data_IF_380138131873
#
_entry.id   IF_380138131873
#
_cell.length_a   1.000
_cell.length_b   1.000
_cell.length_c   1.000
_cell.angle_alpha   90.00
_cell.angle_beta   90.00
_cell.angle_gamma   90.00
#
_symmetry.space_group_name_H-M   'P 1'
#
loop_
_entity.id
_entity.type
_entity.pdbx_description
1 polymer ?
#
# COMPACT_ATOMS: atom_id res chain seq x y z
N UNK A 1 -1.68 -29.41 8.34
CA UNK A 1 -1.57 -30.26 7.06
C UNK A 1 -1.47 -31.24 6.82
N UNK A 2 -1.09 -32.77 7.51
CA UNK A 2 -1.29 -34.13 7.29
C UNK A 2 -2.19 -34.36 6.89
N UNK A 3 -3.42 -33.87 7.60
CA UNK A 3 -4.86 -34.24 7.96
C UNK A 3 -5.32 -34.52 5.88
N UNK A 4 -5.24 -33.14 5.37
CA UNK A 4 -5.53 -32.82 4.38
C UNK A 4 -4.95 -34.02 2.65
N UNK A 5 -4.14 -34.00 3.15
CA UNK A 5 -2.92 -35.01 2.31
C UNK A 5 -3.56 -36.03 2.40
N UNK A 6 -4.28 -36.93 3.69
CA UNK A 6 -4.26 -38.02 3.88
C UNK A 6 -5.80 -38.62 2.71
N UNK A 7 -6.83 -37.45 3.09
CA UNK A 7 -8.26 -37.10 2.58
C UNK A 7 -8.14 -37.24 1.01
N UNK A 8 -7.13 -36.16 0.89
CA UNK A 8 -6.58 -36.29 -1.09
C UNK A 8 -6.07 -37.54 -1.69
N UNK A 9 -5.20 -38.33 -0.84
CA UNK A 9 -5.02 -39.61 -1.06
C UNK A 9 -5.88 -40.41 -1.59
N UNK A 10 -6.67 -40.72 0.07
CA UNK A 10 -7.70 -41.68 -0.26
C UNK A 10 -9.27 -41.34 -1.36
N UNK A 11 -9.19 -40.45 -1.81
CA UNK A 11 -10.07 -39.62 -3.03
C UNK A 11 -9.63 -40.09 -4.50
N UNK A 12 -7.67 -39.86 -4.14
CA UNK A 12 -7.14 -40.13 -5.25
C UNK A 12 -6.86 -42.10 -5.60
N UNK A 13 -6.78 -42.43 -4.63
CA UNK A 13 -7.24 -44.18 -4.68
C UNK A 13 -8.36 -45.00 -4.83
N UNK A 14 -9.28 -44.07 -4.45
CA UNK A 14 -11.04 -44.12 -4.60
C UNK A 14 -10.86 -44.31 -6.17
N UNK A 15 -10.96 -43.22 -6.82
CA UNK A 15 -11.25 -42.75 -8.17
C UNK A 15 -10.18 -43.66 -8.95
N UNK A 16 -8.91 -44.10 -8.74
CA UNK A 16 -8.59 -44.75 -9.31
C UNK A 16 -8.67 -46.32 -9.59
N UNK A 17 -9.44 -46.53 -8.31
CA UNK A 17 -10.06 -48.20 -8.69
C UNK A 17 -11.62 -48.34 -8.93
N UNK A 18 -12.04 -47.03 -9.24
CA UNK A 18 -13.35 -46.87 -9.94
C UNK A 18 -12.96 -47.32 -11.16
N UNK A 19 -11.75 -46.11 -12.01
CA UNK A 19 -11.60 -45.91 -13.21
C UNK A 19 -11.03 -47.09 -13.83
N UNK A 20 -10.29 -47.78 -13.10
CA UNK A 20 -8.86 -49.14 -13.69
C UNK A 20 -10.58 -50.05 -14.62
N UNK A 21 -11.63 -50.39 -14.04
CA UNK A 21 -12.18 -51.14 -14.80
C UNK A 21 -12.79 -50.82 -15.85
N UNK A 22 -13.44 -49.15 -15.77
CA UNK A 22 -13.38 -48.66 -17.22
C UNK A 22 -12.48 -48.73 -18.28
N UNK A 23 -11.61 -48.29 -17.76
CA UNK A 23 -10.30 -47.72 -19.07
C UNK A 23 -9.92 -49.35 -19.60
N UNK A 24 -9.54 -50.19 -18.87
CA UNK A 24 -9.14 -51.60 -19.56
C UNK A 24 -10.46 -52.79 -19.60
N UNK A 25 -11.82 -52.77 -19.46
CA UNK A 25 -12.60 -53.52 -19.86
C UNK A 25 -12.87 -53.87 -21.11
N UNK A 26 -12.34 -53.39 -21.85
CA UNK A 26 -12.82 -53.39 -23.36
C UNK A 26 -12.18 -54.45 -24.21
N UNK A 27 -11.01 -55.02 -23.98
CA UNK A 27 -9.66 -55.71 -24.58
C UNK A 27 -9.50 -57.14 -24.13
N UNK A 28 -10.86 -57.81 -24.00
CA UNK A 28 -10.91 -59.56 -23.98
C UNK A 28 -12.00 -60.17 -23.86
N UNK A 29 -12.68 -59.82 -25.29
CA UNK A 29 -13.59 -60.76 -25.16
C UNK A 29 -14.18 -60.71 -27.08
N UNK A 30 -12.65 -61.75 -27.42
CA UNK A 30 -13.32 -62.03 -28.74
C UNK A 30 -12.56 -64.37 -28.42
N UNK A 31 -12.46 -64.41 -27.23
CA UNK A 31 -12.71 -65.66 -27.15
C UNK A 31 -12.28 -66.21 -25.48
N UNK A 32 -13.69 -66.28 -25.12
CA UNK A 32 -13.85 -67.20 -23.85
C UNK A 32 -15.06 -67.49 -23.50
N UNK A 33 -15.40 -68.97 -23.21
CA UNK A 33 -16.72 -69.43 -23.69
C UNK A 33 -18.13 -69.12 -22.71
N UNK A 34 -19.42 -69.24 -23.19
CA UNK A 34 -20.32 -68.72 -22.53
C UNK A 34 -21.15 -69.46 -20.77
N UNK A 35 -19.71 -69.90 -20.23
CA UNK A 35 -20.21 -71.04 -19.30
C UNK A 35 -19.66 -70.68 -17.74
N UNK A 36 -18.70 -69.01 -17.95
CA UNK A 36 -18.11 -69.24 -16.40
C UNK A 36 -18.19 -67.81 -16.25
N UNK A 37 -19.18 -66.52 -16.64
CA UNK A 37 -19.10 -65.14 -16.31
C UNK A 37 -20.43 -65.00 -15.19
N UNK A 38 -20.65 -66.22 -14.83
CA UNK A 38 -22.52 -65.75 -13.73
C UNK A 38 -21.84 -65.36 -11.92
N UNK A 39 -20.55 -65.39 -12.08
CA UNK A 39 -20.19 -65.51 -10.35
C UNK A 39 -19.51 -63.93 -9.76
N UNK A 40 -19.03 -63.17 -11.05
CA UNK A 40 -17.96 -62.11 -10.97
C UNK A 40 -18.63 -60.37 -10.51
N UNK A 41 -19.60 -60.33 -11.18
CA UNK A 41 -20.34 -59.16 -10.80
C UNK A 41 -20.94 -58.98 -9.64
N UNK A 42 -21.58 -59.98 -9.05
CA UNK A 42 -22.30 -59.16 -7.60
C UNK A 42 -21.43 -59.00 -6.31
N UNK A 43 -20.04 -59.89 -6.42
CA UNK A 43 -19.31 -59.39 -5.43
C UNK A 43 -18.66 -58.06 -5.38
N UNK A 44 -18.41 -57.91 -6.86
CA UNK A 44 -17.28 -56.72 -6.67
C UNK A 44 -18.28 -55.09 -6.46
N UNK A 45 -19.66 -55.49 -6.68
CA UNK A 45 -21.03 -54.46 -6.08
C UNK A 45 -20.59 -54.19 -4.63
N UNK A 46 -20.66 -55.40 -4.23
CA UNK A 46 -21.19 -55.67 -2.42
C UNK A 46 -19.85 -55.45 -2.15
N UNK A 47 -18.90 -55.35 -2.21
CA UNK A 47 -17.40 -54.86 -1.99
C UNK A 47 -17.24 -53.80 -1.81
N UNK A 48 -17.90 -52.50 -2.79
CA UNK A 48 -18.02 -51.21 -3.29
C UNK A 48 -18.91 -50.76 -2.24
N UNK A 49 -20.14 -51.41 -1.98
CA UNK A 49 -21.42 -50.62 -0.99
C UNK A 49 -20.84 -50.51 0.12
N UNK A 50 -20.06 -52.00 0.75
CA UNK A 50 -19.97 -51.87 2.21
C UNK A 50 -18.56 -51.13 2.58
N UNK A 51 -17.36 -50.69 1.27
CA UNK A 51 -16.13 -49.62 1.66
C UNK A 51 -17.32 -48.41 1.85
N UNK A 52 -18.45 -47.80 0.77
CA UNK A 52 -18.66 -46.09 1.07
C UNK A 52 -19.26 -46.48 2.48
N UNK A 53 -20.25 -47.14 2.89
CA UNK A 53 -20.67 -47.22 4.22
C UNK A 53 -19.61 -47.15 5.24
N UNK A 54 -18.95 -48.02 5.62
CA UNK A 54 -18.01 -48.02 6.72
C UNK A 54 -17.06 -47.02 6.70
N UNK A 55 -16.43 -46.42 5.84
CA UNK A 55 -15.43 -45.53 5.88
C UNK A 55 -16.09 -43.84 6.66
N UNK A 56 -17.22 -43.63 6.55
CA UNK A 56 -18.03 -42.96 7.09
C UNK A 56 -18.68 -42.69 8.23
N UNK A 57 -18.94 -44.14 8.59
CA UNK A 57 -19.06 -44.61 9.81
C UNK A 57 -18.19 -44.86 11.08
N UNK A 58 -16.72 -45.18 10.16
CA UNK A 58 -15.81 -45.19 11.21
C UNK A 58 -15.04 -43.63 11.23
N UNK A 59 -15.08 -42.44 10.05
CA UNK A 59 -15.06 -41.38 10.47
C UNK A 59 -15.82 -41.00 11.75
N UNK A 60 -17.23 -41.18 11.33
CA UNK A 60 -18.26 -40.46 12.78
C UNK A 60 -17.87 -40.93 14.15
N UNK A 61 -17.76 -42.24 13.71
CA UNK A 61 -17.29 -43.19 15.60
C UNK A 61 -16.09 -42.43 15.71
N UNK A 62 -15.27 -42.26 15.15
CA UNK A 62 -13.69 -41.44 15.42
C UNK A 62 -13.77 -40.08 15.69
N UNK A 63 -15.07 -39.70 14.98
CA UNK A 63 -14.87 -37.95 15.85
C UNK A 63 -15.68 -37.79 16.80
N UNK A 64 -16.92 -38.88 17.33
CA UNK A 64 -17.52 -38.73 18.50
C UNK A 64 -16.65 -39.32 19.52
N UNK A 65 -15.43 -40.49 19.42
CA UNK A 65 -14.77 -40.77 20.37
C UNK A 65 -13.84 -39.75 20.84
N UNK A 66 -12.55 -39.22 20.10
CA UNK A 66 -11.55 -38.62 20.17
C UNK A 66 -11.80 -37.14 19.79
N UNK A 67 -13.36 -36.81 19.07
CA UNK A 67 -13.45 -35.16 18.70
C UNK A 67 -13.99 -34.94 20.25
N UNK A 68 -14.04 -33.52 20.53
CA UNK A 68 -14.63 -33.05 21.89
C UNK A 68 -15.99 -32.42 21.34
N UNK A 69 -17.14 -33.32 21.36
CA UNK A 69 -18.76 -32.44 20.30
C UNK A 69 -19.25 -31.37 21.15
N UNK A 70 -18.41 -31.21 22.56
CA UNK A 70 -19.02 -29.97 23.45
C UNK A 70 -18.51 -28.42 23.08
N UNK A 71 -17.32 -28.81 22.32
CA UNK A 71 -17.14 -27.31 22.02
C UNK A 71 -17.91 -26.86 20.88
N UNK A 72 -18.86 -27.38 20.90
CA UNK A 72 -19.93 -27.15 19.47
C UNK A 72 -21.27 -26.57 20.24
N UNK A 73 -21.73 -26.94 21.88
CA UNK A 73 -22.40 -26.41 22.51
C UNK A 73 -22.28 -26.16 23.59
N UNK A 74 -21.82 -24.29 23.72
CA UNK A 74 -21.51 -23.95 25.13
C UNK A 74 -22.58 -24.10 25.81
N UNK A 75 -22.13 -25.26 26.68
CA UNK A 75 -22.77 -25.64 27.84
C UNK A 75 -23.59 -24.32 28.83
N UNK A 76 -24.92 -24.68 29.62
CA UNK A 76 -25.39 -23.19 29.70
C UNK A 76 -24.77 -22.40 30.96
N UNK A 77 -24.00 -23.10 31.45
CA UNK A 77 -22.82 -22.70 32.77
C UNK A 77 -21.47 -21.74 31.98
N UNK A 78 -21.47 -22.09 30.83
CA UNK A 78 -20.24 -21.59 29.83
C UNK A 78 -21.12 -19.95 29.68
N UNK A 79 -22.13 -20.34 29.22
CA UNK A 79 -23.09 -18.70 28.90
C UNK A 79 -23.46 -18.19 30.08
N UNK A 80 -23.95 -18.60 30.78
CA UNK A 80 -24.25 -17.84 32.49
C UNK A 80 -22.63 -16.59 32.44
N UNK A 81 -21.55 -17.65 32.72
CA UNK A 81 -20.70 -17.23 33.00
C UNK A 81 -19.92 -16.07 32.19
N UNK A 82 -20.05 -16.08 30.86
CA UNK A 82 -19.78 -15.01 30.13
C UNK A 82 -20.50 -14.10 30.17
N UNK A 83 -22.00 -14.05 30.04
CA UNK A 83 -23.08 -12.67 30.59
C UNK A 83 -22.73 -12.12 32.01
N UNK A 84 -22.15 -12.80 33.00
CA UNK A 84 -21.66 -12.54 34.22
C UNK A 84 -20.78 -11.57 33.87
N UNK A 85 -19.58 -12.25 33.35
CA UNK A 85 -18.59 -11.56 32.99
C UNK A 85 -18.47 -10.45 32.10
N UNK A 86 -19.35 -10.13 31.30
CA UNK A 86 -19.80 -8.60 30.50
C UNK A 86 -20.72 -7.93 31.34
N UNK A 87 -21.30 -8.22 32.06
CA UNK A 87 -22.11 -7.30 33.12
C UNK A 87 -21.32 -6.63 34.22
N UNK A 88 -20.53 -7.39 34.72
CA UNK A 88 -19.12 -7.22 35.25
C UNK A 88 -18.13 -5.99 34.80
N UNK A 89 -18.09 -6.28 33.32
CA UNK A 89 -17.31 -5.63 33.10
C UNK A 89 -17.77 -3.87 32.77
N UNK A 90 -19.15 -3.89 32.03
CA UNK A 90 -19.84 -2.51 32.04
C UNK A 90 -20.20 -2.24 33.50
N UNK A 91 -20.36 -2.81 34.55
CA UNK A 91 -20.30 -2.06 35.74
C UNK A 91 -19.05 -1.19 36.08
N UNK A 92 -18.10 -2.01 35.88
CA UNK A 92 -16.59 -1.34 36.62
C UNK A 92 -16.58 -0.10 35.46
N UNK A 93 -16.84 0.01 34.02
CA UNK A 93 -16.69 1.07 32.85
C UNK A 93 -17.67 1.89 33.75
N UNK A 94 -18.72 1.70 33.99
CA UNK A 94 -19.86 2.71 34.42
C UNK A 94 -19.26 3.69 35.43
N UNK A 95 -18.74 2.71 36.78
CA UNK A 95 -18.49 3.32 37.77
C UNK A 95 -16.76 4.16 37.60
N UNK A 96 -15.91 3.78 36.49
CA UNK A 96 -15.04 4.93 36.05
C UNK A 96 -15.71 6.01 35.46
N UNK A 97 -17.02 5.84 34.65
CA UNK A 97 -17.28 7.10 33.98
C UNK A 97 -17.98 8.12 34.81
N UNK A 98 -18.73 7.85 35.83
CA UNK A 98 -19.14 8.24 37.28
C UNK A 98 -18.00 9.16 37.79
N UNK A 99 -16.88 8.42 38.03
CA UNK A 99 -15.79 9.04 38.66
C UNK A 99 -14.85 10.11 37.77
N UNK A 100 -14.96 10.00 36.91
CA UNK A 100 -14.23 10.41 35.39
C UNK A 100 -15.36 12.16 35.05
N UNK A 101 -16.63 12.04 35.54
CA UNK A 101 -17.18 13.13 35.81
C UNK A 101 -17.17 13.96 37.07
N UNK A 102 -16.41 13.85 37.90
CA UNK A 102 -15.80 14.13 39.39
C UNK A 102 -14.75 14.55 39.20
N UNK A 103 -13.93 13.78 38.25
CA UNK A 103 -12.63 13.78 38.31
C UNK A 103 -11.72 14.36 36.46
N UNK A 104 -12.54 15.51 36.01
CA UNK A 104 -12.20 15.67 35.00
C UNK A 104 -10.99 15.89 34.25
N UNK A 105 -10.20 16.18 34.82
CA UNK A 105 -8.70 16.21 34.34
C UNK A 105 -7.72 15.02 35.10
N UNK A 106 -8.39 13.83 34.99
CA UNK A 106 -7.68 12.28 35.26
C UNK A 106 -7.37 11.89 34.56
N UNK A 107 -6.22 12.27 33.41
CA UNK A 107 -5.95 11.45 32.47
C UNK A 107 -5.36 10.30 32.13
N UNK A 108 -5.11 9.37 33.24
CA UNK A 108 -4.67 7.99 33.46
C UNK A 108 -6.71 7.33 33.00
N UNK A 109 -7.37 7.72 33.95
CA UNK A 109 -8.72 7.38 34.00
C UNK A 109 -9.48 7.49 32.48
N UNK A 110 -9.05 8.30 31.82
CA UNK A 110 -9.46 9.01 30.83
C UNK A 110 -8.75 7.81 29.21
N UNK A 111 -7.61 7.89 29.40
CA UNK A 111 -7.00 6.87 28.54
C UNK A 111 -7.22 5.13 28.91
N UNK A 112 -7.75 4.74 30.61
CA UNK A 112 -8.27 3.67 31.01
C UNK A 112 -9.41 3.29 29.65
N UNK A 113 -10.65 4.50 30.32
CA UNK A 113 -11.62 4.54 29.78
C UNK A 113 -11.42 4.34 28.18
N UNK A 114 -11.06 5.50 27.51
CA UNK A 114 -10.72 5.13 25.87
C UNK A 114 -10.53 3.33 25.45
N UNK A 115 -9.54 3.02 25.91
CA UNK A 115 -8.93 1.71 25.62
C UNK A 115 -9.86 0.84 26.20
N UNK A 116 -10.73 0.88 26.70
CA UNK A 116 -12.01 -0.41 27.60
C UNK A 116 -13.07 0.13 26.23
N UNK A 117 -13.24 1.25 25.81
CA UNK A 117 -14.40 1.49 24.86
C UNK A 117 -13.78 0.82 23.26
N UNK A 118 -12.63 0.65 22.95
CA UNK A 118 -11.50 0.06 21.88
C UNK A 118 -11.70 -1.15 22.09
N UNK A 119 -11.36 -1.80 22.99
CA UNK A 119 -11.71 -3.43 23.18
C UNK A 119 -12.86 -3.74 23.25
N UNK A 120 -13.78 -3.03 23.62
CA UNK A 120 -15.56 -3.34 23.80
C UNK A 120 -16.28 -3.44 22.18
N UNK A 121 -14.75 -2.24 21.65
CA UNK A 121 -15.74 -1.86 20.18
C UNK A 121 -16.66 -0.98 20.19
N UNK A 122 -17.03 0.05 20.96
CA UNK A 122 -17.70 0.85 21.26
C UNK A 122 -17.24 2.33 20.82
N UNK A 123 -17.21 2.85 19.29
CA UNK A 123 -16.19 3.45 18.94
C UNK A 123 -16.96 4.51 19.56
N UNK A 124 -18.19 4.73 19.37
CA UNK A 124 -18.58 6.16 19.36
C UNK A 124 -18.19 6.41 20.81
N UNK A 125 -18.31 6.05 22.20
CA UNK A 125 -17.68 6.57 23.42
C UNK A 125 -16.31 6.46 22.92
N UNK A 126 -15.95 5.48 22.78
CA UNK A 126 -14.09 5.65 22.02
C UNK A 126 -13.62 7.27 21.98
N UNK A 127 -14.28 7.43 20.89
CA UNK A 127 -14.17 8.96 20.35
C UNK A 127 -14.46 9.74 21.62
N UNK A 128 -15.33 9.84 22.06
CA UNK A 128 -15.60 10.54 23.46
C UNK A 128 -14.69 10.90 24.29
N UNK A 129 -13.99 9.47 24.70
CA UNK A 129 -12.76 9.45 25.69
C UNK A 129 -11.74 9.86 25.54
N UNK A 130 -11.38 9.47 24.11
CA UNK A 130 -10.14 10.28 23.54
C UNK A 130 -10.04 11.88 22.93
N UNK A 131 -11.20 12.22 22.60
CA UNK A 131 -11.16 13.50 22.92
C UNK A 131 -10.40 13.98 24.09
N UNK A 132 -11.62 13.70 24.95
CA UNK A 132 -10.75 14.69 26.14
C UNK A 132 -9.49 14.35 26.81
N UNK A 133 -9.44 12.87 26.50
CA UNK A 133 -7.84 12.42 26.78
C UNK A 133 -6.78 13.60 25.78
N UNK A 134 -7.53 13.80 24.12
CA UNK A 134 -6.95 14.58 23.75
C UNK A 134 -6.41 16.33 23.72
N UNK A 135 -7.46 16.75 24.55
CA UNK A 135 -7.82 17.93 25.30
C UNK A 135 -6.61 18.16 26.58
N UNK A 136 -6.41 17.17 26.96
CA UNK A 136 -5.67 17.51 28.51
C UNK A 136 -4.27 16.93 27.96
N UNK A 137 -3.57 16.15 27.37
CA UNK A 137 -2.42 15.72 27.10
C UNK A 137 -1.86 16.56 25.38
N UNK A 138 -2.96 17.20 24.90
CA UNK A 138 -2.61 17.74 23.99
C UNK A 138 -1.39 16.78 22.51
N UNK A 139 -0.67 17.78 22.11
CA UNK A 139 0.01 17.07 20.76
C UNK A 139 0.71 15.32 21.01
N UNK A 140 0.23 14.62 21.81
CA UNK A 140 0.59 13.21 21.86
C UNK A 140 0.53 12.35 20.65
N UNK A 141 1.58 12.12 19.93
CA UNK A 141 1.46 10.57 18.54
C UNK A 141 0.49 9.68 18.85
N UNK A 142 0.02 9.04 20.21
CA UNK A 142 -0.43 7.74 20.23
C UNK A 142 -1.98 8.06 20.57
N UNK A 143 -1.87 9.07 21.25
CA UNK A 143 -3.42 10.07 21.12
C UNK A 143 -4.25 10.40 19.88
N UNK A 144 -3.18 11.17 19.26
CA UNK A 144 -3.65 11.40 18.07
C UNK A 144 -4.07 10.06 17.17
N UNK A 145 -3.28 9.54 16.90
CA UNK A 145 -3.35 7.85 16.08
C UNK A 145 -4.28 7.36 16.72
N UNK A 146 -4.88 6.84 17.84
CA UNK A 146 -5.72 6.26 18.54
C UNK A 146 -6.96 6.97 18.34
N UNK A 147 -7.16 8.36 18.08
CA UNK A 147 -8.34 9.19 18.08
C UNK A 147 -8.50 9.26 16.87
N UNK A 148 -7.81 9.16 15.83
CA UNK A 148 -7.98 9.14 14.35
C UNK A 148 -8.94 7.87 13.89
N UNK A 149 -8.12 6.84 14.34
CA UNK A 149 -8.70 5.04 14.40
C UNK A 149 -10.07 5.15 14.85
N UNK A 150 -10.38 5.56 15.49
CA UNK A 150 -11.63 5.29 16.74
C UNK A 150 -12.64 6.23 15.61
N UNK A 151 -12.20 7.53 15.26
CA UNK A 151 -13.27 8.73 14.44
C UNK A 151 -13.48 7.55 13.25
N UNK A 152 -12.40 6.90 12.54
CA UNK A 152 -12.23 6.25 10.82
C UNK A 152 -13.21 5.00 11.45
N UNK A 153 -13.45 4.28 12.62
CA UNK A 153 -14.67 2.90 12.98
C UNK A 153 -16.07 3.64 12.91
N UNK A 154 -16.04 4.99 13.74
CA UNK A 154 -17.70 5.25 13.18
C UNK A 154 -17.76 6.16 12.15
N UNK A 155 -16.92 6.27 11.15
CA UNK A 155 -17.15 6.68 9.82
C UNK A 155 -17.20 5.80 8.41
N UNK A 156 -17.53 4.63 8.57
CA UNK A 156 -17.28 3.72 7.97
C UNK A 156 -16.11 3.08 7.25
N UNK A 157 -14.70 3.46 7.88
CA UNK A 157 -13.66 3.20 8.16
C UNK A 157 -12.69 4.10 7.16
N UNK A 158 -14.03 5.73 6.76
CA UNK A 158 -13.27 6.60 6.66
C UNK A 158 -12.22 7.68 6.83
N UNK A 159 -11.33 8.09 6.46
CA UNK A 159 -9.73 8.59 7.11
C UNK A 159 -9.96 10.15 6.37
N UNK A 160 -10.73 10.61 5.70
CA UNK A 160 -11.07 11.77 5.18
C UNK A 160 -11.13 12.88 6.33
N UNK A 161 -10.67 13.96 6.03
CA UNK A 161 -10.84 15.35 7.43
C UNK A 161 -10.36 15.43 8.48
N UNK A 162 -10.73 15.05 9.86
CA UNK A 162 -10.59 14.87 10.67
C UNK A 162 -9.34 14.23 11.13
N UNK A 163 -9.63 12.45 10.81
CA UNK A 163 -8.37 12.14 10.91
C UNK A 163 -7.28 11.89 10.57
N UNK A 164 -7.53 12.11 8.89
CA UNK A 164 -6.03 12.73 8.33
C UNK A 164 -5.51 13.25 9.21
N UNK A 165 -5.86 14.45 9.15
CA UNK A 165 -5.19 15.51 10.17
C UNK A 165 -4.24 15.12 11.16
N UNK A 166 -5.08 14.91 12.25
CA UNK A 166 -4.36 13.81 13.42
C UNK A 166 -3.24 13.04 12.91
N UNK A 167 -3.94 12.08 12.17
CA UNK A 167 -2.24 11.56 11.34
C UNK A 167 -1.23 12.22 10.75
N UNK A 168 -1.13 13.06 10.26
CA UNK A 168 -0.42 13.83 9.50
C UNK A 168 0.49 14.82 11.01
N UNK A 169 -0.21 15.12 11.35
CA UNK A 169 0.35 16.06 13.17
C UNK A 169 1.59 14.77 13.93
N UNK A 170 0.88 13.75 13.90
CA UNK A 170 1.20 12.68 14.48
C UNK A 170 2.30 12.54 13.85
N UNK A 171 2.45 12.33 12.75
CA UNK A 171 3.76 11.58 11.46
C UNK A 171 4.63 12.83 11.46
N UNK A 172 4.55 14.38 11.52
CA UNK A 172 5.23 15.33 12.17
C UNK A 172 5.82 15.10 13.05
N UNK A 173 5.16 15.06 14.03
CA UNK A 173 5.74 14.48 15.76
C UNK A 173 6.83 13.24 16.00
N UNK A 174 6.67 12.39 15.32
CA UNK A 174 7.15 11.28 14.98
C UNK A 174 6.76 10.18 13.49
N UNK A 175 7.83 10.97 13.02
CA UNK A 175 8.21 10.14 11.13
C UNK A 175 8.22 8.35 11.09
N UNK A 176 8.60 7.60 11.83
CA UNK A 176 8.52 6.52 11.90
C UNK A 176 7.55 5.55 12.64
N UNK A 177 6.50 6.33 13.30
CA UNK A 177 5.37 5.77 14.24
C UNK A 177 4.66 4.92 13.15
N UNK A 178 4.56 3.38 13.62
CA UNK A 178 3.96 2.28 12.84
C UNK A 178 2.56 2.31 12.33
N UNK A 179 1.80 2.82 13.86
CA UNK A 179 0.55 2.94 13.32
C UNK A 179 0.31 4.32 12.46
N UNK A 180 0.66 4.93 12.45
CA UNK A 180 1.32 6.54 11.78
C UNK A 180 0.76 6.04 10.53
N UNK A 181 2.02 5.62 10.04
CA UNK A 181 2.29 5.10 8.87
C UNK A 181 1.62 4.21 7.74
N UNK A 182 1.03 3.50 8.86
CA UNK A 182 -0.24 2.62 8.24
C UNK A 182 -1.38 2.94 8.18
N UNK A 183 -2.17 4.46 8.75
CA UNK A 183 -3.05 5.01 8.64
C UNK A 183 -3.02 5.76 7.53
N UNK A 184 -1.75 6.57 7.19
CA UNK A 184 -1.49 7.46 6.63
C UNK A 184 -1.55 7.08 4.82
N UNK A 185 -0.59 5.64 5.16
CA UNK A 185 -1.08 4.71 3.84
C UNK A 185 -2.60 4.73 3.48
N UNK A 186 -3.24 4.48 4.16
CA UNK A 186 -4.86 3.70 4.15
C UNK A 186 -5.40 5.41 3.57
N UNK A 187 -5.72 6.14 4.57
CA UNK A 187 -6.50 7.34 4.16
C UNK A 187 -5.22 8.28 2.27
N UNK A 188 -4.64 8.18 2.02
CA UNK A 188 -3.89 8.42 1.29
C UNK A 188 -4.35 7.16 -0.24
N UNK A 189 -4.57 6.48 0.27
CA UNK A 189 -5.02 5.46 -0.85
C UNK A 189 -6.69 5.88 -0.86
N UNK A 190 -7.46 5.75 0.07
CA UNK A 190 -9.01 6.20 -0.25
C UNK A 190 -9.16 7.58 -1.10
N UNK A 191 -8.63 8.37 -0.73
CA UNK A 191 -8.52 9.53 -1.81
C UNK A 191 -7.67 9.65 -2.83
N UNK A 192 -7.55 8.24 -3.14
CA UNK A 192 -6.68 8.43 -4.84
C UNK A 192 -5.46 9.05 -4.86
N UNK A 193 -4.70 9.07 -3.60
CA UNK A 193 -3.39 9.82 -3.65
C UNK A 193 -2.67 8.32 -3.41
N UNK A 194 -2.63 7.04 -4.79
CA UNK A 194 -2.12 5.92 -4.76
C UNK A 194 -0.57 6.00 -4.60
N UNK A 195 -0.07 7.03 -5.02
CA UNK A 195 1.50 7.31 -4.67
C UNK A 195 1.91 7.67 -3.65
N UNK A 196 1.17 8.25 -2.39
CA UNK A 196 1.75 8.82 -1.04
C UNK A 196 1.41 7.42 -0.56
N UNK A 197 0.42 6.45 -0.61
CA UNK A 197 -0.39 5.73 0.53
C UNK A 197 0.88 4.65 -0.65
N UNK A 198 1.65 4.46 -1.67
CA UNK A 198 2.58 3.40 -1.28
C UNK A 198 4.10 4.04 -0.75
N UNK A 199 4.14 4.76 -0.78
CA UNK A 199 5.25 5.32 -0.15
C UNK A 199 4.85 5.25 1.44
N UNK A 200 4.25 5.78 2.44
CA UNK A 200 3.51 5.54 2.98
C UNK A 200 4.11 3.90 4.09
N UNK A 201 3.50 3.50 3.41
CA UNK A 201 3.71 1.61 3.20
C UNK A 201 5.30 1.25 2.84
N UNK A 202 5.85 1.81 2.00
CA UNK A 202 7.30 1.07 1.94
C UNK A 202 8.16 1.90 3.30
N UNK A 203 7.88 2.64 3.65
CA UNK A 203 8.77 3.22 5.10
C UNK A 203 8.02 2.80 6.11
N UNK A 204 7.11 1.52 6.13
CA UNK A 204 6.62 1.04 7.38
C UNK A 204 7.33 -0.63 6.79
N UNK A 205 7.34 -0.93 6.08
CA UNK A 205 8.20 -2.56 5.75
C UNK A 205 9.44 -2.87 6.43
N UNK A 206 10.11 -1.78 6.65
CA UNK A 206 11.75 -1.57 7.40
C UNK A 206 11.19 -2.21 8.97
N UNK A 207 10.09 -1.70 9.69
CA UNK A 207 9.57 -1.36 10.61
C UNK A 207 9.16 -2.55 11.40
N UNK A 208 8.56 -3.16 10.33
CA UNK A 208 7.45 -4.87 10.71
C UNK A 208 8.31 -6.02 10.15
N UNK A 209 9.74 -5.67 10.31
CA UNK A 209 10.37 -6.86 10.09
C UNK A 209 10.43 -8.45 11.34
N UNK A 210 10.01 -8.01 11.81
CA UNK A 210 9.77 -9.67 13.17
C UNK A 210 8.24 -10.13 13.05
N UNK A 211 7.16 -9.30 11.82
CA UNK A 211 5.64 -9.58 11.56
C UNK A 211 5.41 -10.00 10.32
N UNK A 212 5.74 -11.12 9.85
CA UNK A 212 5.25 -12.01 8.41
C UNK A 212 3.68 -11.67 7.84
N UNK A 213 2.88 -11.32 8.68
CA UNK A 213 1.83 -11.09 8.89
C UNK A 213 0.97 -9.83 8.31
N UNK A 214 1.88 -9.03 9.38
CA UNK A 214 1.45 -7.49 8.78
C UNK A 214 2.55 -7.27 7.46
N UNK A 215 3.77 -8.02 7.14
CA UNK A 215 4.36 -7.80 5.94
C UNK A 215 3.51 -7.74 4.91
N UNK A 216 3.08 -9.12 4.86
CA UNK A 216 2.34 -9.87 4.13
C UNK A 216 1.13 -8.72 3.33
N UNK A 217 0.39 -8.12 4.43
CA UNK A 217 -0.98 -7.41 4.51
C UNK A 217 -0.26 -5.82 3.56
N UNK A 218 0.31 -5.36 3.98
CA UNK A 218 1.29 -4.29 3.26
C UNK A 218 1.71 -4.88 2.13
N UNK A 219 2.40 -5.71 1.56
CA UNK A 219 2.79 -5.79 0.17
C UNK A 219 1.41 -6.08 -0.58
N UNK A 220 0.65 -6.93 -0.04
CA UNK A 220 -0.74 -6.95 -0.99
C UNK A 220 -1.47 -5.66 -0.98
N UNK A 221 -1.44 -4.71 -0.17
CA UNK A 221 -1.77 -3.56 -0.08
C UNK A 221 -1.36 -2.63 -0.86
N UNK A 222 -0.29 -2.47 -1.17
CA UNK A 222 0.90 -2.09 -2.13
C UNK A 222 0.50 -2.32 -3.79
N UNK A 223 0.97 -3.65 -3.95
CA UNK A 223 0.72 -4.33 -4.73
C UNK A 223 -1.27 -3.88 -5.62
N UNK A 224 -1.83 -4.16 -4.72
CA UNK A 224 -3.24 -3.58 -5.22
C UNK A 224 -3.80 -2.10 -5.87
N UNK A 225 -2.54 -1.09 -5.18
CA UNK A 225 -2.47 0.25 -5.19
C UNK A 225 -1.53 0.34 -6.18
N UNK A 226 -0.92 -0.31 -6.54
CA UNK A 226 -0.13 -0.22 -7.90
C UNK A 226 -0.81 -0.48 -8.94
N UNK A 227 -1.36 -1.62 -8.83
CA UNK A 227 -2.55 -1.97 -10.03
C UNK A 227 -3.52 -0.88 -10.38
N UNK A 228 -3.85 -0.23 -9.50
CA UNK A 228 -4.92 1.02 -9.49
C UNK A 228 -4.48 2.52 -10.26
N UNK A 229 -2.94 2.46 -9.86
CA UNK A 229 -2.35 3.46 -10.44
C UNK A 229 -1.51 3.19 -11.75
N UNK A 230 -1.81 1.69 -12.05
CA UNK A 230 -1.48 1.58 -13.45
C UNK A 230 -2.53 0.97 -14.33
N UNK A 231 -3.65 0.36 -13.65
CA UNK A 231 -5.17 0.69 -14.50
C UNK A 231 -5.83 2.17 -14.00
N UNK A 232 -5.23 3.00 -13.80
CA UNK A 232 -5.91 5.01 -13.75
C UNK A 232 -4.64 4.81 -14.99
N UNK A 233 -3.70 4.56 -16.03
CA UNK A 233 -3.48 5.07 -17.14
C UNK A 233 -3.90 4.53 -18.20
N UNK A 234 -4.90 3.52 -18.15
CA UNK A 234 -5.48 3.34 -19.68
C UNK A 234 -6.78 3.80 -19.50
N UNK A 235 -7.00 4.87 -19.37
CA UNK A 235 -8.19 5.71 -20.14
C UNK A 235 -7.49 6.80 -20.98
N UNK A 236 -7.10 6.81 -22.18
CA UNK A 236 -6.87 7.66 -23.03
C UNK A 236 -8.46 8.40 -24.07
N UNK A 237 -9.09 8.91 -22.88
CA UNK A 237 -10.20 9.85 -23.73
C UNK A 237 -8.84 10.93 -24.17
N UNK A 238 -9.15 11.40 -25.72
CA UNK A 238 -8.95 12.59 -26.09
C UNK A 238 -9.78 13.88 -25.93
N UNK A 239 -8.94 14.96 -25.18
CA UNK A 239 -9.35 16.42 -25.41
C UNK A 239 -10.80 16.72 -24.29
N UNK A 240 -10.60 17.43 -23.35
CA UNK A 240 -11.34 18.94 -23.44
C UNK A 240 -9.97 19.92 -22.30
N UNK A 241 -9.37 20.41 -22.95
CA UNK A 241 -8.41 21.98 -22.26
C UNK A 241 -9.16 22.62 -21.33
N UNK A 242 -9.09 22.44 -20.18
CA UNK A 242 -9.01 23.40 -19.32
C UNK A 242 -8.63 22.77 -17.62
N UNK A 243 -7.40 22.80 -17.49
CA UNK A 243 -7.00 22.76 -16.12
C UNK A 243 -5.15 23.06 -15.99
N UNK A 244 -5.10 23.92 -15.32
CA UNK A 244 -3.82 24.93 -15.07
C UNK A 244 -2.66 24.06 -14.78
N UNK A 245 -1.93 24.34 -15.41
CA UNK A 245 -0.43 23.41 -15.13
C UNK A 245 -0.17 24.28 -13.72
N UNK A 246 -0.28 23.96 -12.52
CA UNK A 246 -0.05 24.43 -11.20
C UNK A 246 1.16 24.18 -10.56
N UNK A 247 2.02 23.21 -11.29
CA UNK A 247 3.04 22.48 -10.76
C UNK A 247 4.05 22.27 -11.74
N UNK A 248 4.52 23.33 -13.17
CA UNK A 248 5.56 22.73 -13.68
C UNK A 248 6.50 24.11 -13.99
N UNK A 249 7.82 23.95 -14.54
CA UNK A 249 8.53 24.95 -14.16
C UNK A 249 8.96 25.10 -16.10
N UNK A 250 8.41 26.62 -16.79
CA UNK A 250 8.83 27.07 -18.24
C UNK A 250 10.28 27.94 -18.00
N UNK A 251 10.53 27.24 -19.03
CA UNK A 251 12.18 27.69 -19.51
C UNK A 251 12.33 28.26 -20.62
N UNK A 252 12.98 29.26 -21.01
CA UNK A 252 13.52 29.84 -22.35
C UNK A 252 14.45 29.89 -22.53
N UNK A 253 15.41 29.29 -23.54
CA UNK A 253 16.71 29.14 -23.19
C UNK A 253 17.42 29.99 -24.44
N UNK A 254 18.60 30.68 -25.00
CA UNK A 254 18.97 31.38 -25.77
C UNK A 254 20.58 31.56 -25.71
N UNK A 255 21.54 31.08 -26.57
CA UNK A 255 22.97 31.25 -26.99
C UNK A 255 23.26 32.52 -27.19
N UNK A 256 24.34 33.30 -26.26
CA UNK A 256 24.65 34.32 -26.25
C UNK A 256 25.84 34.45 -27.99
N UNK A 257 25.32 35.69 -28.44
CA UNK A 257 26.10 35.73 -29.74
C UNK A 257 27.92 35.29 -30.01
N UNK A 258 28.64 35.70 -28.62
CA UNK A 258 29.89 35.74 -28.68
C UNK A 258 30.73 33.85 -28.51
N UNK A 259 29.48 33.23 -28.32
CA UNK A 259 29.66 31.50 -27.96
C UNK A 259 29.26 31.00 -28.91
N UNK A 260 28.55 31.45 -30.12
CA UNK A 260 28.13 30.76 -31.34
C UNK A 260 29.22 29.75 -32.06
N UNK A 261 30.38 30.77 -32.45
CA UNK A 261 31.74 30.56 -33.30
C UNK A 261 32.28 28.93 -32.44
N UNK A 262 31.75 29.10 -30.89
CA UNK A 262 32.31 27.99 -30.38
C UNK A 262 31.15 26.56 -30.01
N UNK A 263 30.01 26.45 -30.74
CA UNK A 263 29.08 25.98 -30.77
C UNK A 263 28.93 25.52 -31.97
N UNK A 264 28.81 24.03 -31.86
CA UNK A 264 28.45 23.14 -33.05
C UNK A 264 26.60 22.92 -33.32
N UNK A 265 26.00 23.19 -34.52
CA UNK A 265 24.55 23.07 -33.98
C UNK A 265 24.19 21.19 -33.46
N UNK A 266 25.35 20.40 -33.57
CA UNK A 266 25.10 18.78 -33.39
C UNK A 266 25.10 18.75 -31.66
N UNK A 267 25.80 20.09 -31.04
CA UNK A 267 26.71 19.38 -30.20
C UNK A 267 24.69 19.34 -29.10
N UNK A 268 24.86 18.96 -27.94
CA UNK A 268 23.95 18.86 -26.83
C UNK A 268 23.72 19.27 -26.05
N UNK A 269 22.77 20.30 -26.15
CA UNK A 269 21.83 21.15 -24.95
C UNK A 269 21.65 19.81 -23.80
N UNK A 270 21.51 20.55 -22.94
CA UNK A 270 21.33 19.66 -21.33
C UNK A 270 21.02 21.05 -20.78
N UNK A 271 19.02 20.33 -20.26
CA UNK A 271 18.35 21.67 -19.35
C UNK A 271 18.26 20.99 -17.87
N UNK A 272 18.50 21.25 -16.73
CA UNK A 272 18.38 20.77 -15.51
C UNK A 272 17.58 21.67 -14.53
N UNK A 273 17.08 20.81 -13.96
CA UNK A 273 16.05 21.76 -12.63
C UNK A 273 17.06 20.86 -11.54
N UNK A 274 17.16 21.40 -10.35
CA UNK A 274 17.91 21.03 -9.10
C UNK A 274 16.75 21.43 -8.03
N UNK A 275 16.97 20.56 -6.35
CA UNK A 275 16.71 20.86 -5.35
C UNK A 275 17.39 22.38 -4.63
N UNK A 276 17.39 23.38 -4.21
CA UNK A 276 17.98 24.31 -3.70
C UNK A 276 18.80 23.59 -2.44
N UNK A 277 17.88 22.80 -1.92
CA UNK A 277 18.71 22.43 -0.85
C UNK A 277 18.01 20.64 -0.70
N UNK A 278 19.05 20.24 -1.63
CA UNK A 278 18.88 18.90 -1.75
C UNK A 278 20.17 18.02 -2.16
N UNK A 279 20.17 16.34 -2.37
CA UNK A 279 20.98 15.97 -3.14
C UNK A 279 21.56 16.76 -4.50
N UNK A 280 22.91 16.91 -4.67
CA UNK A 280 23.66 17.03 -6.02
C UNK A 280 23.15 16.86 -7.46
N UNK A 281 22.14 15.29 -7.17
CA UNK A 281 21.44 15.15 -8.81
C UNK A 281 20.18 15.97 -8.99
N UNK A 282 20.26 16.14 -10.35
CA UNK A 282 18.97 16.95 -10.65
C UNK A 282 17.64 16.50 -10.62
N UNK A 283 16.64 16.81 -10.43
CA UNK A 283 15.36 16.56 -9.97
C UNK A 283 14.62 16.36 -11.96
N UNK A 284 15.00 17.09 -12.79
CA UNK A 284 14.54 16.63 -13.88
C UNK A 284 15.78 17.01 -14.82
N UNK A 285 16.05 16.37 -16.02
CA UNK A 285 16.81 16.92 -17.21
C UNK A 285 16.65 16.44 -18.74
N UNK A 286 16.63 17.72 -19.69
CA UNK A 286 15.70 17.56 -20.57
C UNK A 286 17.55 17.65 -21.73
N UNK A 287 17.07 17.01 -22.67
CA UNK A 287 18.32 16.67 -23.93
C UNK A 287 17.98 17.31 -25.02
N UNK A 288 18.21 18.58 -25.43
CA UNK A 288 18.16 18.96 -26.90
C UNK A 288 19.79 19.00 -27.81
N UNK A 289 19.04 20.20 -28.95
CA UNK A 289 20.59 20.19 -29.37
C UNK A 289 20.66 21.94 -29.65
N UNK A 290 22.15 22.23 -30.10
CA UNK A 290 21.89 23.48 -30.08
C UNK A 290 21.51 24.26 -31.51
N UNK A 291 21.51 23.32 -32.44
CA UNK A 291 19.93 23.82 -33.59
C UNK A 291 19.21 24.25 -33.18
N UNK A 292 18.50 23.44 -31.59
CA UNK A 292 16.82 24.03 -31.34
C UNK A 292 17.00 25.25 -30.99
N UNK A 293 17.70 25.96 -30.24
CA UNK A 293 17.74 27.37 -30.18
C UNK A 293 17.82 28.53 -31.02
N UNK A 294 16.80 29.59 -30.34
CA UNK A 294 16.09 29.28 -29.17
C UNK A 294 14.87 28.23 -29.06
N UNK A 295 15.32 27.43 -27.48
CA UNK A 295 13.93 26.84 -27.73
C UNK A 295 13.24 27.46 -26.00
N UNK A 296 11.98 27.16 -26.27
CA UNK A 296 11.08 26.93 -24.55
C UNK A 296 10.78 25.85 -24.19
N UNK A 297 11.07 25.16 -23.22
CA UNK A 297 10.97 24.26 -22.43
C UNK A 297 10.16 24.24 -21.81
N UNK A 298 9.30 23.28 -20.83
CA UNK A 298 8.59 23.42 -19.78
C UNK A 298 8.94 21.82 -19.21
N UNK A 299 9.45 22.25 -18.31
CA UNK A 299 10.09 21.22 -17.56
C UNK A 299 8.99 20.55 -15.86
N UNK A 300 8.59 19.22 -16.04
CA UNK A 300 7.55 18.70 -15.21
C UNK A 300 7.95 17.55 -14.94
N UNK A 301 6.89 16.42 -13.75
CA UNK A 301 7.36 16.02 -13.35
C UNK A 301 7.35 14.44 -13.69
N UNK A 302 7.13 14.42 -15.40
CA UNK A 302 6.98 13.55 -16.07
C UNK A 302 8.60 13.17 -16.98
N UNK A 303 9.33 13.95 -16.58
CA UNK A 303 11.04 14.00 -16.49
C UNK A 303 11.84 13.93 -15.81
N UNK A 304 11.35 13.62 -14.38
CA UNK A 304 12.07 13.16 -12.98
C UNK A 304 12.86 11.85 -13.57
N UNK A 305 14.07 12.31 -12.97
CA UNK A 305 14.90 11.23 -12.86
C UNK A 305 14.63 10.18 -12.04
N UNK A 306 14.28 10.36 -10.96
CA UNK A 306 13.50 9.76 -9.78
C UNK A 306 12.33 10.01 -9.64
N UNK A 307 11.45 8.82 -9.39
CA UNK A 307 9.68 8.60 -9.57
C UNK A 307 9.63 9.22 -7.92
N UNK A 308 10.75 9.53 -7.06
CA UNK A 308 10.61 9.87 -5.32
C UNK A 308 11.10 11.57 -5.32
N UNK A 309 11.86 12.22 -6.33
CA UNK A 309 12.30 13.55 -6.58
C UNK A 309 11.74 14.29 -7.85
N UNK A 310 10.05 15.26 -7.51
CA UNK A 310 9.75 15.91 -8.97
C UNK A 310 9.90 16.58 -8.32
N UNK A 311 9.55 17.77 -9.41
CA UNK A 311 9.98 19.09 -9.40
C UNK A 311 8.43 19.58 -8.75
N UNK A 312 7.31 18.81 -8.85
CA UNK A 312 6.10 19.60 -8.14
C UNK A 312 6.39 19.26 -6.83
N UNK A 313 7.63 18.66 -6.25
CA UNK A 313 7.73 18.41 -4.30
C UNK A 313 8.27 19.44 -4.02
N UNK A 314 9.12 20.53 -4.83
CA UNK A 314 9.53 21.39 -4.23
C UNK A 314 8.79 23.26 -4.57
N UNK A 315 8.85 24.16 -3.98
CA UNK A 315 8.16 25.17 -3.77
C UNK A 315 9.14 26.59 -4.77
N UNK A 316 10.50 25.91 -4.87
CA UNK A 316 11.59 26.40 -5.46
C UNK A 316 12.77 25.60 -5.95
N UNK A 317 13.12 25.77 -7.52
CA UNK A 317 14.04 24.74 -7.96
C UNK A 317 15.34 25.91 -8.26
N UNK A 318 15.95 25.13 -8.61
CA UNK A 318 17.20 25.64 -9.00
C UNK A 318 17.20 25.30 -10.83
N UNK A 319 17.03 26.22 -12.24
CA UNK A 319 17.70 26.23 -13.07
C UNK A 319 18.66 26.61 -14.16
N UNK A 320 19.28 25.47 -14.89
CA UNK A 320 20.18 26.30 -15.55
C UNK A 320 20.20 25.15 -16.65
N UNK A 321 21.21 25.84 -17.77
CA UNK A 321 21.48 24.65 -19.47
C UNK A 321 22.89 24.63 -19.38
N UNK A 322 23.50 23.56 -20.22
CA UNK A 322 24.63 23.64 -20.08
C UNK A 322 24.80 23.01 -21.79
N UNK A 323 25.35 23.57 -22.47
CA UNK A 323 26.19 22.70 -23.62
C UNK A 323 27.24 21.94 -23.69
N UNK A 324 27.08 20.81 -24.04
CA UNK A 324 28.16 19.69 -23.68
C UNK A 324 28.47 19.25 -25.55
N UNK A 325 29.82 19.38 -25.72
CA UNK A 325 30.45 19.17 -27.27
C UNK A 325 30.55 17.44 -26.73
N UNK A 326 30.97 16.87 -25.47
CA UNK A 326 31.45 15.61 -25.55
C UNK A 326 29.96 14.70 -25.34
N UNK A 327 29.07 15.34 -25.50
CA UNK A 327 27.51 14.50 -25.01
C UNK A 327 27.37 14.15 -23.68
N UNK A 328 27.72 14.24 -22.98
CA UNK A 328 28.16 13.54 -21.52
C UNK A 328 27.15 14.71 -20.59
N UNK A 329 26.42 14.09 -19.88
CA UNK A 329 25.43 15.05 -18.81
C UNK A 329 26.84 15.61 -17.49
N UNK A 330 27.69 14.51 -17.27
CA UNK A 330 28.73 15.46 -16.49
C UNK A 330 29.39 16.60 -16.79
N UNK A 331 29.71 17.89 -16.06
CA UNK A 331 30.36 18.81 -16.71
C UNK A 331 31.80 18.40 -16.91
N UNK A 332 31.82 19.26 -17.66
CA UNK A 332 33.44 18.90 -18.33
C UNK A 332 34.05 20.59 -18.39
N UNK A 333 35.13 20.74 -18.39
CA UNK A 333 36.09 22.14 -18.99
C UNK A 333 35.70 22.39 -20.26
N UNK A 334 35.04 23.33 -20.88
CA UNK A 334 35.24 23.90 -22.25
C UNK A 334 33.54 23.58 -22.36
N UNK A 335 32.90 23.23 -21.84
CA UNK A 335 31.32 23.30 -21.90
C UNK A 335 30.76 24.77 -21.24
N UNK A 336 29.92 24.93 -22.40
CA UNK A 336 28.94 26.33 -22.22
C UNK A 336 28.07 25.99 -21.10
N UNK A 337 27.62 27.34 -20.55
CA UNK A 337 26.48 26.91 -19.48
C UNK A 337 25.92 28.66 -18.99
N UNK A 338 24.89 28.35 -18.37
CA UNK A 338 24.36 29.33 -17.43
C UNK A 338 24.73 29.14 -16.33
N UNK A 339 24.48 30.78 -15.91
CA UNK A 339 24.29 30.61 -14.33
C UNK A 339 23.15 29.89 -13.83
N UNK A 340 23.23 29.34 -12.65
CA UNK A 340 21.66 29.08 -12.14
C UNK A 340 20.66 29.77 -11.55
N UNK A 341 19.41 29.60 -11.88
CA UNK A 341 18.39 30.61 -11.40
C UNK A 341 17.44 30.11 -10.81
N UNK A 342 17.00 30.71 -9.55
CA UNK A 342 15.90 30.14 -8.76
C UNK A 342 14.59 31.04 -9.24
N UNK A 343 13.88 29.89 -9.31
CA UNK A 343 12.49 29.65 -10.18
C UNK A 343 11.49 28.86 -8.70
N UNK A 344 9.93 29.68 -8.85
CA UNK A 344 8.95 28.92 -8.19
C UNK A 344 8.52 28.42 -9.42
N UNK A 345 7.79 27.18 -8.75
CA UNK A 345 7.25 25.88 -9.05
C UNK A 345 5.95 26.33 -9.73
N UNK A 346 5.31 26.11 -10.60
CA UNK A 346 4.26 26.97 -11.42
C UNK A 346 4.01 28.07 -11.48
N UNK A 347 4.91 28.91 -11.97
CA UNK A 347 5.13 30.29 -12.49
C UNK A 347 4.95 30.30 -13.85
N UNK A 348 3.68 31.45 -14.18
CA UNK A 348 3.21 31.24 -15.35
C UNK A 348 4.17 31.53 -16.69
N UNK A 349 4.91 32.76 -16.02
CA UNK A 349 6.10 33.42 -17.43
C UNK A 349 6.97 32.64 -17.08
N UNK A 350 7.47 32.40 -18.35
CA UNK A 350 8.84 31.66 -18.76
C UNK A 350 10.15 32.58 -17.86
N UNK A 351 10.80 31.94 -17.60
CA UNK A 351 11.94 32.03 -17.04
C UNK A 351 13.30 32.03 -18.03
N UNK A 352 13.93 33.32 -18.37
CA UNK A 352 15.01 33.28 -19.73
C UNK A 352 16.17 32.89 -19.04
N UNK A 353 16.82 32.53 -19.71
CA UNK A 353 18.53 31.62 -19.86
C UNK A 353 18.88 32.36 -20.64
N UNK A 354 20.03 32.57 -21.21
CA UNK A 354 21.03 33.02 -21.32
C UNK A 354 22.44 31.92 -21.14
N UNK A 355 22.99 31.10 -22.26
CA UNK A 355 23.94 30.66 -21.95
C UNK A 355 25.34 31.44 -22.35
N UNK A 356 26.31 31.96 -21.22
CA UNK A 356 27.08 33.21 -21.50
C UNK A 356 28.42 32.97 -21.12
N UNK A 357 28.46 32.07 -19.99
CA UNK A 357 29.83 31.21 -19.22
C UNK A 357 30.19 30.20 -20.41
N UNK A 358 31.82 29.91 -19.77
CA UNK A 358 32.20 28.58 -20.47
C UNK A 358 33.46 28.18 -19.27
N UNK A 359 33.06 26.69 -18.67
CA UNK A 359 33.77 25.92 -18.16
C UNK A 359 34.84 26.37 -18.31
N UNK A 360 35.82 26.82 -17.16
CA UNK A 360 37.18 27.20 -17.37
C UNK A 360 38.02 25.81 -16.51
N UNK A 361 38.99 25.13 -17.25
CA UNK A 361 39.74 24.25 -16.67
C UNK A 361 40.25 25.19 -15.21
N UNK A 362 40.32 24.02 -14.18
CA UNK A 362 40.94 24.07 -12.96
C UNK A 362 41.70 24.18 -12.60
#
# INVERSE_FOLDING_TARGET
>A
MMLWSLITLMIVLSLLMVLRPLIFGKTSLDNMDASTVGSSFKSQWLTITIIVLLVPSVAISLYLTLGSPDIVNPSEDSQNLAQMEQRTITDMISKLENRLEQEPDDVEGWSMLARSYLVLRDYEKAVLALQRLYELVGDQPDVMLSYADALAMVNDGKLSGKPKKLIEKALELEPENTMGLWLAGIASAELGDYQSAINYWHRLEPLLQNNDADLSKIREMIAQTEQKLGNGSTDIVPLKENAKSENVVTVNISLAEELREKTAPEDTLFIFAKAINGPPMPLAVVKQQVSDLPVTVTLDDSMAMMPTQKISSFTHVLVSARISKSGNATAQPGDMVTEAYSVTVGQQEPVKLIIDNEIKSN
#
